data_IF_419516973829
#
_entry.id   IF_419516973829
#
_cell.length_a   1.000
_cell.length_b   1.000
_cell.length_c   1.000
_cell.angle_alpha   90.00
_cell.angle_beta   90.00
_cell.angle_gamma   90.00
#
_symmetry.space_group_name_H-M   'P 1'
#
loop_
_entity.id
_entity.type
_entity.pdbx_description
1 polymer ?
#
# COMPACT_ATOMS: atom_id res chain seq x y z
N UNK A 1 41.19 -3.68 -15.95
CA UNK A 1 40.64 -4.72 -15.93
C UNK A 1 38.87 -4.03 -16.04
N UNK A 2 38.10 -3.90 -17.20
CA UNK A 2 36.71 -3.36 -16.94
C UNK A 2 35.57 -4.51 -16.38
N UNK A 3 35.13 -4.66 -15.13
CA UNK A 3 34.41 -5.14 -14.61
C UNK A 3 32.83 -4.72 -15.59
N UNK A 4 32.57 -5.79 -16.85
CA UNK A 4 31.28 -6.09 -17.25
C UNK A 4 30.41 -6.35 -15.98
N UNK A 5 29.58 -5.18 -15.53
CA UNK A 5 28.10 -5.43 -14.92
C UNK A 5 27.54 -6.39 -15.50
N UNK A 6 27.43 -7.74 -14.76
CA UNK A 6 26.52 -8.55 -15.39
C UNK A 6 25.12 -7.79 -15.72
N UNK A 7 24.24 -7.89 -16.14
CA UNK A 7 22.71 -7.37 -16.13
C UNK A 7 21.84 -8.29 -15.25
N UNK A 8 21.42 -8.35 -14.04
CA UNK A 8 21.19 -9.10 -12.86
C UNK A 8 19.60 -9.90 -13.55
N UNK A 9 19.58 -10.88 -14.57
CA UNK A 9 18.89 -11.42 -15.13
C UNK A 9 17.27 -11.85 -14.66
N UNK A 10 17.20 -10.66 -13.24
CA UNK A 10 15.80 -11.24 -12.17
C UNK A 10 15.04 -10.25 -12.03
N UNK A 11 14.84 -9.64 -12.92
CA UNK A 11 13.75 -8.38 -12.09
C UNK A 11 13.00 -9.28 -11.23
N UNK A 12 12.40 -9.32 -10.03
CA UNK A 12 11.51 -10.13 -9.14
C UNK A 12 10.26 -8.86 -9.61
N UNK A 13 8.86 -10.24 -10.71
CA UNK A 13 8.31 -9.42 -11.25
C UNK A 13 7.23 -9.14 -9.61
N UNK A 14 6.77 -7.53 -9.85
CA UNK A 14 6.01 -7.36 -8.54
C UNK A 14 4.81 -7.64 -8.93
N UNK A 15 3.68 -8.54 -8.05
CA UNK A 15 2.47 -9.26 -8.57
C UNK A 15 1.51 -8.11 -7.82
N UNK A 16 1.12 -6.81 -8.77
CA UNK A 16 0.29 -6.33 -7.91
C UNK A 16 -1.26 -7.02 -7.81
N UNK A 17 -1.48 -8.24 -9.19
CA UNK A 17 -2.60 -8.52 -8.62
C UNK A 17 -2.84 -9.43 -7.99
N UNK A 18 -2.24 -10.56 -7.28
CA UNK A 18 -1.88 -11.25 -6.39
C UNK A 18 -2.81 -10.11 -5.17
N UNK A 19 -1.79 -9.03 -4.70
CA UNK A 19 -1.95 -8.03 -3.77
C UNK A 19 -3.44 -7.40 -4.00
N UNK A 20 -4.30 -6.91 -5.10
CA UNK A 20 -5.24 -6.36 -5.70
C UNK A 20 -6.26 -7.27 -4.99
N UNK A 21 -6.18 -8.56 -5.07
CA UNK A 21 -6.81 -9.78 -5.05
C UNK A 21 -7.43 -9.76 -3.25
N UNK A 22 -6.16 -9.73 -2.51
CA UNK A 22 -6.03 -10.11 -1.41
C UNK A 22 -6.62 -8.59 -0.91
N UNK A 23 -6.47 -7.47 -1.12
CA UNK A 23 -7.12 -6.12 -0.82
C UNK A 23 -8.20 -6.17 -0.94
N UNK A 24 -9.06 -6.43 -2.08
CA UNK A 24 -10.36 -6.69 -2.78
C UNK A 24 -11.26 -7.71 -1.62
N UNK A 25 -10.43 -8.80 -1.03
CA UNK A 25 -11.14 -10.09 0.24
C UNK A 25 -10.94 -9.27 1.16
N UNK A 26 -10.20 -8.92 1.27
CA UNK A 26 -9.68 -8.49 3.06
C UNK A 26 -10.20 -7.42 3.50
N UNK A 27 -9.61 -6.21 2.75
CA UNK A 27 -9.80 -4.52 3.13
C UNK A 27 -11.16 -3.93 3.02
N UNK A 28 -11.31 -4.48 1.68
CA UNK A 28 -12.87 -3.54 0.95
C UNK A 28 -13.96 -3.78 1.81
N UNK A 29 -14.56 -5.04 2.00
CA UNK A 29 -15.55 -5.93 3.08
C UNK A 29 -15.11 -4.38 4.28
N UNK A 30 -14.35 -4.78 4.84
CA UNK A 30 -13.65 -4.13 5.88
C UNK A 30 -14.10 -2.52 6.51
N UNK A 31 -13.71 -2.13 5.21
CA UNK A 31 -13.83 -0.71 5.23
C UNK A 31 -15.40 -0.61 4.80
N UNK A 32 -15.82 -1.14 4.11
CA UNK A 32 -17.14 -0.72 3.89
C UNK A 32 -18.26 -1.11 5.19
N UNK A 33 -18.02 -1.70 6.11
CA UNK A 33 -18.59 -2.21 7.24
C UNK A 33 -18.40 -1.02 7.91
N UNK A 34 -17.16 -0.99 8.09
CA UNK A 34 -16.82 0.62 9.11
C UNK A 34 -17.59 1.78 8.75
N UNK A 35 -17.44 2.04 7.42
CA UNK A 35 -17.78 3.30 7.06
C UNK A 35 -19.55 3.05 7.48
N UNK A 36 -20.13 2.06 7.12
CA UNK A 36 -21.75 1.75 7.37
C UNK A 36 -21.68 1.55 8.58
N UNK A 37 -21.05 1.75 9.59
CA UNK A 37 -21.13 2.04 11.03
C UNK A 37 -21.34 0.65 11.57
N UNK A 38 -21.07 -0.24 10.75
CA UNK A 38 -21.66 -1.64 11.71
C UNK A 38 -19.93 -2.56 11.91
N UNK A 39 -19.19 -1.88 12.30
CA UNK A 39 -17.68 -2.27 12.66
C UNK A 39 -17.21 -0.89 13.59
N UNK A 40 -16.50 -1.33 14.18
CA UNK A 40 -15.57 -0.63 15.44
C UNK A 40 -14.53 -0.10 15.24
N UNK A 41 -13.85 0.82 15.52
CA UNK A 41 -12.55 1.18 15.27
C UNK A 41 -11.77 -0.20 14.99
N UNK A 42 -11.71 -0.64 16.38
CA UNK A 42 -11.11 -1.77 16.70
C UNK A 42 -10.73 -3.09 16.13
N UNK A 43 -12.14 -3.47 15.52
CA UNK A 43 -12.33 -4.78 14.85
C UNK A 43 -11.86 -4.04 13.35
N UNK A 44 -11.98 -2.68 13.09
CA UNK A 44 -11.16 -2.49 11.76
C UNK A 44 -9.58 -2.94 11.79
N UNK A 45 -9.23 -2.30 12.79
CA UNK A 45 -7.52 -2.80 13.35
C UNK A 45 -7.31 -3.88 12.86
N UNK A 46 -8.18 -4.64 13.58
CA UNK A 46 -7.64 -6.29 13.77
C UNK A 46 -8.03 -7.34 12.53
N UNK A 47 -8.83 -6.68 11.75
CA UNK A 47 -9.39 -6.81 9.97
C UNK A 47 -7.92 -6.37 9.29
N UNK A 48 -7.44 -4.93 9.27
CA UNK A 48 -6.73 -4.58 8.49
C UNK A 48 -4.98 -5.26 9.04
N UNK A 49 -4.67 -5.13 10.11
CA UNK A 49 -3.45 -5.49 10.48
C UNK A 49 -2.92 -6.79 9.81
N UNK A 50 -3.77 -8.06 9.76
CA UNK A 50 -3.24 -9.23 8.75
C UNK A 50 -3.09 -9.43 7.79
N UNK A 51 -3.74 -8.45 7.09
CA UNK A 51 -3.45 -7.79 5.55
C UNK A 51 -2.24 -7.31 5.50
N UNK A 52 -1.48 -6.23 6.23
CA UNK A 52 -1.29 -5.01 6.22
C UNK A 52 0.30 -6.13 6.41
N UNK A 53 0.33 -6.56 8.04
CA UNK A 53 1.45 -7.45 7.47
C UNK A 53 1.69 -8.90 7.21
N UNK A 54 0.97 -9.27 6.38
CA UNK A 54 1.00 -10.43 5.54
C UNK A 54 1.15 -10.13 3.98
N UNK A 55 0.26 -9.84 2.84
CA UNK A 55 0.11 -9.83 1.73
C UNK A 55 0.71 -8.26 1.37
N UNK A 56 0.78 -7.36 2.00
CA UNK A 56 1.05 -6.05 1.86
C UNK A 56 2.69 -6.10 2.04
N UNK A 57 3.22 -6.49 2.87
CA UNK A 57 4.89 -6.52 3.52
C UNK A 57 5.53 -7.08 2.70
N UNK A 58 4.97 -8.91 2.76
CA UNK A 58 5.64 -9.15 1.04
C UNK A 58 5.88 -8.81 -0.27
N UNK A 59 5.03 -8.23 -0.48
CA UNK A 59 4.77 -6.96 -2.01
C UNK A 59 5.86 -5.60 -1.51
N UNK A 60 5.66 -4.92 -0.44
CA UNK A 60 7.07 -4.08 -0.09
C UNK A 60 7.73 -4.29 0.01
N UNK A 61 8.66 -5.43 0.53
CA UNK A 61 9.73 -6.56 0.19
C UNK A 61 10.16 -6.17 -1.18
N UNK A 62 9.21 -6.88 -2.25
CA UNK A 62 9.52 -6.96 -3.05
C UNK A 62 9.80 -5.64 -4.02
N UNK A 63 8.86 -4.51 -3.57
CA UNK A 63 9.16 -3.20 -4.04
C UNK A 63 10.58 -2.86 -3.75
N UNK A 64 11.21 -2.88 -2.61
CA UNK A 64 12.39 -2.58 -1.84
C UNK A 64 13.55 -3.58 -2.59
N UNK A 65 13.06 -4.52 -2.89
CA UNK A 65 14.54 -5.90 -3.37
C UNK A 65 14.36 -4.92 -4.95
N UNK A 66 13.20 -4.83 -5.89
CA UNK A 66 13.27 -4.31 -7.19
C UNK A 66 14.24 -2.63 -7.41
N UNK A 67 13.90 -2.18 -6.38
CA UNK A 67 14.68 -0.69 -5.89
C UNK A 67 16.09 -1.35 -5.80
N UNK A 68 16.45 -2.04 -4.91
CA UNK A 68 17.91 -2.03 -4.44
C UNK A 68 18.57 -2.65 -5.79
N UNK A 69 18.28 -3.57 -6.37
CA UNK A 69 18.71 -4.52 -7.48
C UNK A 69 19.06 -3.53 -8.82
N UNK A 70 17.88 -2.43 -8.56
CA UNK A 70 18.29 -1.25 -9.86
C UNK A 70 19.07 -0.21 -9.59
N UNK A 71 19.47 0.50 -8.16
CA UNK A 71 20.01 1.35 -7.95
C UNK A 71 20.97 1.03 -6.81
N UNK A 72 21.18 -0.13 -6.56
CA UNK A 72 21.99 -0.65 -5.24
C UNK A 72 22.07 -0.73 -4.38
N UNK A 73 22.41 -0.63 -2.75
CA UNK A 73 22.67 -1.21 -1.42
C UNK A 73 22.44 0.21 -0.71
N UNK A 74 23.42 1.04 -1.39
CA UNK A 74 23.66 2.35 -0.88
C UNK A 74 22.44 3.79 -0.41
N UNK A 75 22.21 3.54 -2.00
CA UNK A 75 20.84 4.05 -2.34
C UNK A 75 19.59 3.94 -1.15
N UNK A 76 19.20 4.63 -0.40
CA UNK A 76 18.06 4.99 0.05
C UNK A 76 17.35 5.38 -0.61
N UNK A 77 16.06 5.43 -0.33
CA UNK A 77 15.00 5.89 -0.84
C UNK A 77 14.34 7.29 -1.35
N UNK A 78 15.76 7.71 -2.24
CA UNK A 78 15.90 9.18 -2.23
C UNK A 78 14.44 9.82 -2.71
N UNK A 79 13.80 11.37 -2.28
CA UNK A 79 12.92 12.00 -2.44
C UNK A 79 12.65 12.79 -3.77
N UNK A 80 12.03 12.12 -4.78
CA UNK A 80 11.35 13.12 -5.80
C UNK A 80 11.49 12.51 -6.97
N UNK A 81 10.07 12.63 -7.59
CA UNK A 81 10.06 12.98 -9.16
C UNK A 81 10.18 14.24 -9.72
N UNK A 82 10.84 14.68 -10.82
CA UNK A 82 10.67 14.03 -12.32
C UNK A 82 11.22 13.85 -12.99
N UNK A 83 12.97 13.51 -12.40
CA UNK A 83 13.83 13.14 -12.82
C UNK A 83 14.21 11.88 -13.02
N UNK A 84 13.62 10.94 -12.39
CA UNK A 84 13.63 9.70 -12.51
C UNK A 84 13.72 8.94 -13.70
N UNK A 85 15.51 8.30 -13.75
CA UNK A 85 16.06 7.60 -14.79
C UNK A 85 14.84 6.77 -15.66
N UNK A 86 14.97 7.00 -16.90
CA UNK A 86 13.65 6.23 -17.56
C UNK A 86 14.13 4.86 -16.95
N UNK A 87 15.09 3.87 -16.74
CA UNK A 87 15.39 2.80 -16.49
C UNK A 87 14.33 2.22 -15.28
N UNK A 88 13.87 3.03 -14.33
CA UNK A 88 13.56 2.97 -12.95
C UNK A 88 12.14 3.33 -13.21
N UNK A 89 11.49 3.93 -13.95
CA UNK A 89 10.52 4.24 -13.98
C UNK A 89 9.46 3.04 -13.86
N UNK A 90 9.29 1.99 -14.25
CA UNK A 90 8.60 0.76 -13.54
C UNK A 90 8.36 0.66 -12.10
N UNK A 91 9.70 0.59 -11.37
CA UNK A 91 9.48 0.19 -10.18
C UNK A 91 8.56 1.95 -9.60
N UNK A 92 9.25 2.77 -9.71
CA UNK A 92 8.48 3.73 -9.35
C UNK A 92 7.48 3.85 -9.06
N UNK A 93 6.19 2.87 -10.05
CA UNK A 93 5.22 3.41 -10.54
C UNK A 93 4.42 2.30 -9.01
N UNK A 94 4.97 1.83 -8.92
CA UNK A 94 4.64 0.99 -7.20
C UNK A 94 4.74 1.69 -6.15
N UNK A 95 5.96 3.09 -5.69
CA UNK A 95 6.00 3.40 -4.37
C UNK A 95 4.49 4.05 -4.25
N UNK A 96 3.22 4.62 -4.76
CA UNK A 96 2.15 4.97 -4.43
C UNK A 96 1.75 4.25 -3.87
N UNK A 97 1.74 2.91 -3.83
CA UNK A 97 1.18 1.84 -3.43
C UNK A 97 1.69 1.57 -1.85
N UNK A 98 2.71 1.33 -1.71
CA UNK A 98 3.36 1.47 -0.38
C UNK A 98 3.43 2.62 0.16
N UNK A 99 3.36 4.02 -0.04
CA UNK A 99 3.15 5.23 0.66
C UNK A 99 1.84 5.10 1.17
N UNK A 100 0.91 4.76 0.54
CA UNK A 100 -0.68 5.13 0.78
C UNK A 100 -0.73 3.52 2.02
N UNK A 101 -0.46 2.64 1.66
CA UNK A 101 -1.02 1.32 3.03
C UNK A 101 -0.58 2.11 3.95
N UNK A 102 1.07 2.22 4.44
CA UNK A 102 1.64 3.32 4.81
C UNK A 102 0.98 3.94 5.88
N UNK A 103 0.16 4.90 5.23
CA UNK A 103 -0.56 6.08 5.47
C UNK A 103 -2.23 5.66 5.75
N UNK A 104 -2.43 4.81 5.17
CA UNK A 104 -4.08 3.71 5.51
C UNK A 104 -3.57 3.65 7.02
N UNK A 105 -2.86 2.66 7.42
CA UNK A 105 -2.26 1.96 8.78
C UNK A 105 -2.32 3.05 9.74
N UNK A 106 -1.51 4.25 9.12
CA UNK A 106 -1.30 5.06 10.03
C UNK A 106 -2.98 5.55 10.57
N UNK A 107 -3.90 5.66 9.30
CA UNK A 107 -5.12 6.32 9.93
C UNK A 107 -6.16 5.12 10.13
N UNK A 108 -5.95 4.01 10.49
CA UNK A 108 -6.53 2.54 10.74
C UNK A 108 -6.01 2.56 12.58
N UNK A 109 -4.84 2.81 12.84
CA UNK A 109 -4.34 2.98 14.15
C UNK A 109 -4.71 4.11 15.11
N UNK A 110 -4.90 5.34 14.24
CA UNK A 110 -5.97 6.56 14.88
C UNK A 110 -7.17 6.33 14.56
N UNK A 111 -7.85 5.73 14.05
CA UNK A 111 -9.80 5.46 14.11
C UNK A 111 -9.44 4.33 15.16
N UNK A 112 -8.46 3.34 15.27
CA UNK A 112 -8.88 2.17 16.73
C UNK A 112 -8.63 3.51 17.46
N UNK A 113 -7.75 3.92 18.22
CA UNK A 113 -7.35 4.42 19.58
C UNK A 113 -8.69 5.55 19.75
N UNK A 114 -9.11 6.71 18.48
CA UNK A 114 -10.09 7.77 18.52
C UNK A 114 -11.37 6.30 19.38
N UNK A 115 -12.19 5.65 18.48
CA UNK A 115 -13.32 5.18 18.32
C UNK A 115 -12.97 4.22 19.98
N UNK A 116 -12.01 3.20 19.83
CA UNK A 116 -11.90 1.80 20.39
C UNK A 116 -13.29 1.21 19.62
N UNK A 117 -14.04 0.72 21.15
CA UNK A 117 -15.37 -0.64 20.61
C UNK A 117 -16.35 0.51 19.83
N UNK A 118 -16.19 1.83 19.92
CA UNK A 118 -17.19 3.05 19.17
C UNK A 118 -17.37 2.73 17.58
N UNK A 119 -18.50 2.45 16.93
CA UNK A 119 -18.83 3.04 15.39
C UNK A 119 -18.08 4.09 14.45
N UNK A 120 -17.90 4.30 13.28
CA UNK A 120 -17.50 5.29 12.78
C UNK A 120 -18.52 6.89 13.12
N UNK A 121 -19.44 6.84 13.49
CA UNK A 121 -20.68 7.74 13.44
C UNK A 121 -19.93 8.30 15.03
N UNK A 122 -19.32 8.16 15.71
CA UNK A 122 -18.65 8.14 17.28
C UNK A 122 -17.58 9.67 17.04
N UNK A 123 -16.75 9.38 15.74
CA UNK A 123 -16.05 10.51 15.58
C UNK A 123 -16.15 11.73 16.32
N UNK A 124 -15.11 12.33 16.12
CA UNK A 124 -14.78 13.75 16.53
C UNK A 124 -14.38 14.36 15.48
N UNK A 125 -14.33 13.65 14.76
CA UNK A 125 -13.74 13.97 13.47
C UNK A 125 -14.24 13.21 11.67
N UNK A 126 -15.68 13.77 11.37
CA UNK A 126 -16.28 13.10 10.66
C UNK A 126 -15.75 12.98 8.79
N UNK A 127 -14.54 14.16 8.84
CA UNK A 127 -13.28 14.15 7.54
C UNK A 127 -13.00 12.95 7.49
N UNK A 128 -12.30 12.48 9.01
CA UNK A 128 -11.11 11.50 8.91
C UNK A 128 -11.86 9.62 8.12
N UNK A 129 -13.49 9.84 8.53
CA UNK A 129 -14.14 8.68 7.99
C UNK A 129 -14.03 8.37 6.36
N UNK A 130 -14.28 9.73 5.82
CA UNK A 130 -14.54 10.48 4.78
C UNK A 130 -13.13 10.02 3.78
N UNK A 131 -11.99 10.69 4.61
CA UNK A 131 -10.81 10.35 3.95
C UNK A 131 -10.50 9.00 3.69
N UNK A 132 -10.60 8.36 4.54
CA UNK A 132 -10.45 6.91 4.95
C UNK A 132 -11.20 5.76 3.77
N UNK A 133 -13.14 6.44 3.32
CA UNK A 133 -13.37 5.71 2.59
C UNK A 133 -12.43 6.20 0.96
N UNK A 134 -12.28 7.39 0.56
CA UNK A 134 -11.93 7.61 -0.08
C UNK A 134 -10.46 7.16 -1.01
N UNK A 135 -9.45 7.17 0.15
CA UNK A 135 -8.02 6.60 0.03
C UNK A 135 -8.39 5.34 -0.37
N UNK A 136 -9.57 4.02 0.46
CA UNK A 136 -9.41 2.91 0.11
C UNK A 136 -10.14 2.60 -1.64
N UNK A 137 -10.95 3.26 -1.80
CA UNK A 137 -10.97 3.12 -3.24
C UNK A 137 -10.20 3.79 -4.43
N UNK A 138 -9.20 4.84 -3.76
CA UNK A 138 -8.59 5.86 -5.07
C UNK A 138 -7.32 4.58 -4.84
N UNK A 139 -6.87 3.50 -3.96
CA UNK A 139 -5.85 2.66 -3.77
C UNK A 139 -6.28 1.64 -4.23
N UNK A 140 -8.01 1.00 -4.32
CA UNK A 140 -8.34 0.21 -5.38
C UNK A 140 -8.03 0.10 -6.69
N UNK A 141 -8.56 1.33 -6.94
CA UNK A 141 -8.69 2.12 -8.54
C UNK A 141 -7.05 1.68 -9.49
N UNK A 142 -6.14 2.76 -8.35
CA UNK A 142 -4.75 2.68 -9.35
C UNK A 142 -3.78 1.00 -8.69
N UNK A 143 -3.86 0.42 -7.91
CA UNK A 143 -3.34 -0.70 -7.96
C UNK A 143 -4.18 -1.64 -8.93
N UNK A 144 -5.74 -1.07 -9.68
CA UNK A 144 -6.47 -2.07 -10.82
C UNK A 144 -5.24 -1.97 -12.26
N UNK A 145 -5.07 -0.03 -12.29
CA UNK A 145 -4.23 0.47 -13.67
C UNK A 145 -3.23 -0.07 -13.42
N UNK A 146 -2.15 -1.09 -12.19
CA UNK A 146 -1.22 -1.30 -12.12
C UNK A 146 -1.14 -2.75 -13.09
N UNK A 147 -2.28 -3.53 -12.86
CA UNK A 147 -2.16 -4.55 -13.03
C UNK A 147 -2.72 -4.93 -14.95
N UNK A 148 -3.47 -4.11 -14.77
CA UNK A 148 -3.87 -3.78 -16.68
C UNK A 148 -2.73 -3.20 -17.54
N UNK A 149 -1.48 -2.36 -17.11
CA UNK A 149 -0.20 -2.22 -17.44
C UNK A 149 0.88 -3.50 -17.14
N UNK A 150 0.97 -4.24 -16.58
CA UNK A 150 1.39 -5.48 -16.68
C UNK A 150 1.21 -6.83 -17.50
#
# INVERSE_FOLDING_TARGET
MTATAEASTGATRLDTAALLDAYRAQVTPAAKAFVEDRMSGNELRSRWLPYFQGPFTEYELGVQAAWRDAFGPDHGIEPGPPHADPAYAEQLRHFPVTISHNNLERLVDVLAVELGDRTASATVTPERVIDFAYVIDALDRFMASLVLTS
#
